data_IF_885435768935
#
_entry.id   IF_885435768935
#
_cell.length_a   1.000
_cell.length_b   1.000
_cell.length_c   1.000
_cell.angle_alpha   90.00
_cell.angle_beta   90.00
_cell.angle_gamma   90.00
#
_symmetry.space_group_name_H-M   'P 1'
#
loop_
_entity.id
_entity.type
_entity.pdbx_description
1 polymer ?
#
# COMPACT_ATOMS: atom_id res chain seq x y z
N UNK A 1 -21.39 -49.69 10.83
CA UNK A 1 -19.99 -48.99 11.82
C UNK A 1 -19.54 -48.38 10.60
N UNK A 2 -19.36 -47.03 10.75
CA UNK A 2 -19.15 -46.19 9.21
C UNK A 2 -17.95 -45.54 9.50
N UNK A 3 -17.11 -45.76 8.95
CA UNK A 3 -15.37 -45.19 8.97
C UNK A 3 -15.27 -43.43 8.61
N UNK A 4 -15.60 -42.19 9.33
CA UNK A 4 -15.44 -41.26 8.15
C UNK A 4 -14.05 -40.94 8.61
N UNK A 5 -13.42 -41.03 6.91
CA UNK A 5 -12.09 -40.51 7.06
C UNK A 5 -12.28 -38.75 7.15
N UNK A 6 -11.06 -38.15 7.74
CA UNK A 6 -10.32 -36.96 8.69
C UNK A 6 -10.88 -36.51 6.98
N UNK A 7 -11.42 -34.96 6.66
CA UNK A 7 -11.55 -34.21 5.88
C UNK A 7 -9.96 -33.42 6.16
N UNK A 8 -8.83 -33.47 5.26
CA UNK A 8 -7.73 -32.77 5.06
C UNK A 8 -8.32 -31.32 4.76
N UNK A 9 -8.25 -29.97 5.90
CA UNK A 9 -8.15 -29.28 5.61
C UNK A 9 -7.87 -29.01 4.14
N UNK A 10 -8.13 -27.89 2.92
CA UNK A 10 -7.64 -26.84 2.18
C UNK A 10 -6.27 -26.14 3.08
N UNK A 11 -5.10 -26.73 2.33
CA UNK A 11 -3.50 -25.96 2.97
C UNK A 11 -4.21 -24.57 2.06
N UNK A 12 -3.62 -23.21 2.63
CA UNK A 12 -3.63 -22.19 1.65
C UNK A 12 -3.10 -22.31 0.17
N UNK A 13 -3.84 -22.13 -0.63
CA UNK A 13 -3.48 -22.05 -2.07
C UNK A 13 -2.50 -20.74 -2.77
N UNK A 14 -2.89 -20.06 -1.73
CA UNK A 14 -2.10 -18.89 -1.57
C UNK A 14 -0.31 -18.92 -2.25
N UNK A 15 0.17 -19.68 -1.31
CA UNK A 15 1.89 -19.82 -1.93
C UNK A 15 2.10 -20.43 -3.29
N UNK A 16 1.24 -20.88 -4.27
CA UNK A 16 1.09 -21.84 -5.22
C UNK A 16 1.36 -21.35 -6.30
N UNK A 17 0.81 -20.43 -6.77
CA UNK A 17 0.43 -19.82 -7.98
C UNK A 17 0.82 -18.19 -8.24
N UNK A 18 1.07 -17.60 -7.43
CA UNK A 18 1.96 -16.14 -7.69
C UNK A 18 3.47 -16.41 -7.70
N UNK A 19 3.96 -17.26 -6.64
CA UNK A 19 5.86 -18.22 -7.36
C UNK A 19 5.64 -18.62 -8.29
N UNK A 20 4.08 -19.67 -9.24
CA UNK A 20 4.46 -20.08 -10.52
C UNK A 20 4.77 -18.98 -11.67
N UNK A 21 3.92 -18.00 -11.51
CA UNK A 21 4.23 -17.15 -12.68
C UNK A 21 5.63 -16.18 -12.16
N UNK A 22 5.95 -15.69 -11.28
CA UNK A 22 7.30 -15.18 -11.27
C UNK A 22 8.22 -16.14 -11.87
N UNK A 23 7.95 -16.95 -11.93
CA UNK A 23 9.07 -18.01 -12.43
C UNK A 23 9.37 -17.95 -14.46
N UNK A 24 8.26 -17.76 -14.85
CA UNK A 24 7.97 -17.93 -16.23
C UNK A 24 8.81 -16.60 -16.61
N UNK A 25 9.40 -16.19 -17.73
CA UNK A 25 10.51 -15.43 -18.26
C UNK A 25 10.14 -13.90 -18.33
N UNK A 26 8.84 -13.61 -18.64
CA UNK A 26 7.96 -12.57 -18.94
C UNK A 26 7.99 -12.41 -17.09
N UNK A 27 7.77 -12.59 -16.13
CA UNK A 27 7.63 -12.93 -14.85
C UNK A 27 9.18 -12.44 -14.07
N UNK A 28 10.34 -12.89 -14.61
CA UNK A 28 11.80 -12.49 -14.24
C UNK A 28 12.26 -11.26 -15.07
N UNK A 29 11.60 -10.92 -16.11
CA UNK A 29 12.27 -9.77 -17.05
C UNK A 29 11.02 -8.47 -16.24
N UNK A 30 10.20 -8.71 -15.68
CA UNK A 30 8.77 -7.52 -14.86
C UNK A 30 9.66 -7.27 -14.00
N UNK A 31 9.99 -8.49 -12.78
CA UNK A 31 10.82 -8.74 -11.45
C UNK A 31 12.19 -7.50 -11.51
N UNK A 32 12.86 -7.94 -12.53
CA UNK A 32 14.15 -7.29 -12.99
C UNK A 32 14.10 -5.71 -13.24
N UNK A 33 13.04 -5.57 -14.37
CA UNK A 33 12.51 -3.86 -14.53
C UNK A 33 11.88 -2.76 -13.00
N UNK A 34 11.86 -3.84 -12.10
CA UNK A 34 11.16 -3.23 -10.83
C UNK A 34 12.30 -3.18 -9.94
N UNK A 35 13.81 -3.39 -10.20
CA UNK A 35 14.72 -3.79 -9.60
C UNK A 35 14.87 -4.56 -8.68
N UNK A 36 13.83 -6.05 -8.35
CA UNK A 36 13.29 -6.66 -7.54
C UNK A 36 13.99 -8.31 -8.10
N UNK A 37 14.75 -9.03 -7.40
CA UNK A 37 15.37 -10.11 -7.24
C UNK A 37 14.67 -11.28 -7.96
N UNK A 38 14.52 -11.87 -8.74
CA UNK A 38 13.32 -13.04 -9.33
C UNK A 38 14.04 -13.71 -8.35
N UNK A 39 15.08 -14.15 -7.53
CA UNK A 39 15.56 -15.20 -6.84
C UNK A 39 15.03 -15.49 -5.77
N UNK A 40 15.33 -14.14 -4.90
CA UNK A 40 14.78 -13.99 -3.65
C UNK A 40 12.98 -14.09 -2.90
N UNK A 41 13.14 -15.43 -2.19
CA UNK A 41 11.69 -16.42 -2.09
C UNK A 41 10.87 -15.41 -1.29
N UNK A 42 11.01 -14.45 -1.17
CA UNK A 42 10.14 -13.82 0.33
C UNK A 42 9.76 -12.34 -0.39
N UNK A 43 9.66 -11.42 -1.23
CA UNK A 43 8.80 -10.29 -1.50
C UNK A 43 7.72 -10.47 -0.84
N UNK A 44 7.48 -9.15 0.04
CA UNK A 44 6.03 -9.13 0.78
C UNK A 44 5.07 -8.62 -0.66
N UNK A 45 4.07 -8.81 -0.79
CA UNK A 45 2.96 -8.23 -1.51
C UNK A 45 3.11 -6.65 -1.59
N UNK A 46 3.39 -5.78 -0.63
CA UNK A 46 3.41 -4.32 -0.49
C UNK A 46 4.63 -3.83 -1.29
N UNK A 47 5.84 -4.79 -1.17
CA UNK A 47 6.96 -4.34 -2.03
C UNK A 47 6.72 -4.33 -3.40
N UNK A 48 5.65 -5.77 -4.02
CA UNK A 48 5.56 -5.64 -5.38
C UNK A 48 4.44 -4.40 -6.03
N UNK A 49 3.71 -4.43 -5.33
CA UNK A 49 2.85 -3.17 -5.17
C UNK A 49 3.68 -1.65 -5.68
N UNK A 50 4.18 -1.48 -4.56
CA UNK A 50 4.85 -0.59 -4.28
C UNK A 50 5.71 -0.15 -5.69
N UNK A 51 6.60 -0.52 -5.87
CA UNK A 51 7.37 -0.96 -7.06
C UNK A 51 6.54 -0.87 -8.31
N UNK A 52 5.57 -1.55 -8.62
CA UNK A 52 4.75 -1.22 -9.91
C UNK A 52 4.13 0.09 -9.72
N UNK A 53 3.52 0.62 -8.74
CA UNK A 53 3.21 2.30 -8.67
C UNK A 53 4.43 3.05 -8.76
N UNK A 54 5.26 2.89 -8.20
CA UNK A 54 6.31 3.95 -8.44
C UNK A 54 7.22 4.28 -9.69
N UNK A 55 7.08 3.46 -10.42
CA UNK A 55 7.53 3.21 -11.88
C UNK A 55 6.54 2.73 -12.92
N UNK A 56 5.21 2.87 -12.56
CA UNK A 56 4.21 3.37 -13.33
C UNK A 56 3.72 2.22 -14.20
N UNK A 57 3.77 1.32 -13.85
CA UNK A 57 4.03 -0.01 -14.27
C UNK A 57 2.78 -0.73 -13.98
N UNK A 58 2.06 -0.57 -12.75
CA UNK A 58 0.70 -0.83 -12.09
C UNK A 58 -0.63 -1.59 -13.58
N UNK A 59 -0.74 -1.87 -14.65
CA UNK A 59 -1.13 -2.18 -15.19
C UNK A 59 -1.70 -3.43 -15.00
N UNK A 60 -3.42 -3.68 -15.58
CA UNK A 60 -3.82 -4.77 -15.38
C UNK A 60 -2.45 -6.32 -15.99
N UNK A 61 -2.29 -6.21 -16.73
CA UNK A 61 -1.26 -6.93 -17.53
C UNK A 61 -0.47 -7.76 -16.96
N UNK A 62 0.84 -6.32 -16.12
CA UNK A 62 1.48 -6.57 -14.96
C UNK A 62 1.55 -6.94 -14.13
N UNK A 63 0.09 -6.61 -13.62
CA UNK A 63 -0.72 -7.14 -12.30
C UNK A 63 -0.82 -8.54 -12.08
N UNK A 64 -1.42 -9.15 -13.39
CA UNK A 64 -1.59 -10.58 -13.70
C UNK A 64 -0.62 -11.13 -13.61
N UNK A 65 0.71 -11.20 -14.19
CA UNK A 65 1.60 -11.54 -14.26
C UNK A 65 2.83 -12.11 -13.20
N UNK A 66 2.81 -10.62 -12.11
CA UNK A 66 2.79 -10.77 -10.64
C UNK A 66 2.56 -11.42 -9.91
N UNK A 67 1.02 -11.24 -9.93
CA UNK A 67 0.11 -12.02 -8.40
C UNK A 67 -0.73 -12.95 -8.96
N UNK A 68 -0.84 -13.11 -10.45
CA UNK A 68 -1.39 -13.94 -11.05
C UNK A 68 -3.13 -13.87 -11.07
N UNK A 69 -3.73 -14.96 -10.68
CA UNK A 69 -5.37 -14.75 -10.96
C UNK A 69 -6.20 -14.11 -9.05
N UNK A 70 -5.42 -14.22 -8.33
CA UNK A 70 -5.22 -13.15 -6.88
C UNK A 70 -5.37 -11.83 -7.39
N UNK A 71 -5.03 -11.16 -8.13
CA UNK A 71 -5.63 -9.51 -8.61
C UNK A 71 -6.67 -8.99 -8.05
N UNK A 72 -7.63 -9.80 -7.76
CA UNK A 72 -8.70 -9.16 -7.65
C UNK A 72 -9.09 -9.28 -6.35
N UNK A 73 -8.59 -9.79 -5.41
CA UNK A 73 -8.51 -10.06 -4.17
C UNK A 73 -7.37 -8.53 -3.26
N UNK A 74 -6.28 -8.30 -3.97
CA UNK A 74 -5.28 -7.21 -3.86
C UNK A 74 -5.96 -5.74 -4.69
N UNK A 75 -6.90 -5.69 -4.80
CA UNK A 75 -7.42 -4.36 -5.64
C UNK A 75 -7.13 -3.09 -4.52
N UNK A 76 -8.17 -3.40 -4.05
CA UNK A 76 -8.12 -2.26 -2.30
C UNK A 76 -6.35 -1.93 -2.08
N UNK A 77 -5.80 -2.94 -1.91
CA UNK A 77 -3.99 -2.78 -1.57
C UNK A 77 -3.48 -1.86 -2.57
N UNK A 78 -4.03 -2.28 -3.98
CA UNK A 78 -3.22 -1.82 -4.74
C UNK A 78 -3.71 0.12 -4.61
N UNK A 79 -4.98 -0.07 -4.59
CA UNK A 79 -5.50 1.63 -4.63
C UNK A 79 -5.40 2.35 -3.91
N UNK A 80 -4.88 1.90 -2.20
CA UNK A 80 -4.17 1.81 -1.33
C UNK A 80 -2.67 2.90 -1.67
N UNK A 81 -2.11 1.73 -1.92
CA UNK A 81 -0.59 1.94 -2.56
C UNK A 81 -0.92 3.11 -3.42
N UNK A 82 -1.25 3.00 -4.42
CA UNK A 82 -1.19 4.54 -5.26
C UNK A 82 -1.87 5.76 -4.46
N UNK A 83 -2.60 5.73 -4.05
CA UNK A 83 -2.79 6.95 -2.82
C UNK A 83 -1.81 7.41 -1.91
N UNK A 84 -1.13 6.11 -1.27
CA UNK A 84 0.10 7.02 -0.56
C UNK A 84 1.15 7.25 -1.39
N UNK A 85 1.81 6.45 -2.50
CA UNK A 85 2.96 6.90 -3.70
C UNK A 85 2.14 8.66 -3.89
N UNK A 86 0.92 8.44 -4.29
CA UNK A 86 0.27 9.98 -5.19
C UNK A 86 1.16 11.11 -3.89
N UNK A 87 0.18 10.41 -3.02
CA UNK A 87 0.44 11.70 -1.73
C UNK A 87 1.93 12.36 -1.38
N UNK A 88 2.67 11.81 -2.14
CA UNK A 88 4.44 11.78 -1.53
C UNK A 88 4.30 12.19 -0.28
N UNK A 89 4.84 11.09 0.71
CA UNK A 89 4.50 11.35 2.17
C UNK A 89 5.57 11.59 2.83
N UNK A 90 6.05 12.32 3.91
CA UNK A 90 6.80 13.04 4.28
C UNK A 90 7.61 12.10 5.38
N UNK A 91 9.36 12.38 5.43
CA UNK A 91 9.98 10.95 6.04
C UNK A 91 9.26 10.61 7.26
N UNK A 92 9.08 11.62 8.04
CA UNK A 92 8.42 10.81 9.38
C UNK A 92 7.25 10.28 9.81
N UNK A 93 6.69 9.83 8.61
CA UNK A 93 5.34 8.67 8.76
C UNK A 93 6.03 6.87 8.88
N UNK A 94 5.34 6.50 9.50
CA UNK A 94 5.49 4.94 9.67
C UNK A 94 6.02 4.32 8.54
N UNK A 95 5.57 4.12 7.41
CA UNK A 95 5.30 3.25 5.81
C UNK A 95 6.84 3.35 5.57
N UNK A 96 7.61 5.27 5.87
CA UNK A 96 8.63 5.53 5.33
C UNK A 96 9.66 5.10 5.53
N UNK A 97 10.09 4.36 6.79
CA UNK A 97 10.62 2.90 7.52
C UNK A 97 10.97 1.94 6.68
N UNK A 98 9.95 1.41 6.72
CA UNK A 98 8.94 0.33 5.88
C UNK A 98 9.92 0.53 4.34
N UNK A 99 9.34 1.88 3.49
CA UNK A 99 9.71 1.92 2.31
C UNK A 99 11.30 2.14 2.03
N UNK A 100 12.18 2.52 2.77
CA UNK A 100 13.81 2.61 3.47
C UNK A 100 14.07 1.89 3.41
N UNK A 101 13.62 0.33 3.77
CA UNK A 101 14.25 -0.79 4.50
C UNK A 101 13.94 -1.36 2.64
N UNK A 102 12.80 -0.97 2.23
CA UNK A 102 12.54 -1.71 1.02
C UNK A 102 13.37 -1.29 0.23
N UNK A 103 13.80 -0.12 -0.06
CA UNK A 103 14.39 0.27 -1.39
C UNK A 103 15.62 0.64 -1.07
N UNK A 104 16.28 0.04 0.35
CA UNK A 104 17.85 -0.55 0.44
C UNK A 104 18.67 -0.68 -0.45
N UNK A 105 19.57 -0.43 -0.62
CA UNK A 105 20.82 -0.81 -1.90
C UNK A 105 20.35 -0.84 -3.46
N UNK A 106 19.18 -0.09 -3.31
CA UNK A 106 18.31 0.56 -4.70
C UNK A 106 18.62 2.07 -5.28
N UNK A 107 19.54 2.12 -5.88
CA UNK A 107 20.37 3.60 -5.99
C UNK A 107 19.16 4.11 -6.86
N UNK A 108 18.46 3.75 -7.85
CA UNK A 108 17.67 4.51 -8.83
C UNK A 108 16.82 3.85 -9.30
N UNK A 109 15.93 4.10 -8.71
CA UNK A 109 14.28 3.30 -8.77
C UNK A 109 13.66 4.66 -9.54
N UNK A 110 13.12 4.40 -10.60
CA UNK A 110 12.90 6.21 -11.58
C UNK A 110 11.20 5.80 -11.48
N UNK A 111 10.99 7.12 -10.63
CA UNK A 111 10.18 7.59 -10.12
C UNK A 111 9.17 7.81 -11.55
N UNK A 112 7.83 7.17 -11.76
CA UNK A 112 7.44 7.71 -13.05
C UNK A 112 6.30 7.46 -13.11
N UNK A 113 5.39 7.86 -12.01
CA UNK A 113 4.05 7.34 -11.41
C UNK A 113 3.03 8.55 -12.01
N UNK A 114 2.12 7.43 -12.77
CA UNK A 114 0.96 8.57 -13.31
C UNK A 114 0.14 9.61 -12.57
N UNK A 115 -0.27 10.55 -13.52
CA UNK A 115 -1.23 11.74 -12.89
C UNK A 115 -2.27 10.99 -11.83
N UNK A 116 -2.44 11.31 -11.31
CA UNK A 116 -3.84 10.66 -10.20
C UNK A 116 -5.32 11.28 -11.21
N UNK A 117 -6.61 10.32 -10.88
CA UNK A 117 -7.46 10.16 -11.56
C UNK A 117 -8.08 11.25 -10.55
N UNK A 118 -9.50 11.85 -11.50
CA UNK A 118 -10.31 12.72 -10.75
C UNK A 118 -10.77 12.57 -9.17
N UNK A 119 -10.80 11.29 -8.94
CA UNK A 119 -11.62 10.80 -7.70
C UNK A 119 -10.33 10.47 -6.66
N UNK A 120 -9.19 10.18 -7.49
CA UNK A 120 -7.93 10.18 -6.72
C UNK A 120 -7.15 11.88 -6.14
N UNK A 121 -7.71 12.52 -6.87
CA UNK A 121 -7.67 14.01 -6.80
C UNK A 121 -8.46 14.23 -5.41
N UNK A 122 -9.59 14.12 -5.63
CA UNK A 122 -10.63 14.55 -4.86
C UNK A 122 -10.28 13.99 -3.45
N UNK A 123 -9.70 12.39 -3.18
CA UNK A 123 -9.62 11.77 -2.40
C UNK A 123 -8.55 12.19 -1.18
N UNK A 124 -7.18 12.61 -2.09
CA UNK A 124 -5.99 13.10 -1.81
C UNK A 124 -6.27 14.61 -1.07
N UNK A 125 -7.23 15.03 -1.60
CA UNK A 125 -7.42 17.03 -0.80
C UNK A 125 -8.48 16.26 0.55
N UNK A 126 -9.51 15.41 0.03
CA UNK A 126 -10.20 15.35 1.76
C UNK A 126 -8.64 14.94 2.87
N UNK A 127 -8.06 13.75 2.49
CA UNK A 127 -6.79 13.26 3.12
C UNK A 127 -5.59 14.65 3.72
N UNK A 128 -5.63 15.36 2.80
CA UNK A 128 -4.78 16.37 3.13
C UNK A 128 -5.22 18.05 4.07
N UNK A 129 -6.61 17.75 3.98
CA UNK A 129 -7.37 18.35 4.54
C UNK A 129 -7.56 17.87 6.14
N UNK A 130 -7.75 16.29 6.54
CA UNK A 130 -7.55 15.67 7.75
C UNK A 130 -6.15 15.97 8.48
N UNK A 131 -5.23 15.89 7.75
CA UNK A 131 -3.42 16.51 7.58
C UNK A 131 -3.46 17.48 8.77
N UNK A 132 -3.85 18.48 8.04
CA UNK A 132 -3.79 20.20 8.42
C UNK A 132 -4.51 20.39 9.69
N UNK A 133 -5.83 19.59 9.78
CA UNK A 133 -6.85 19.46 10.77
C UNK A 133 -6.14 18.84 12.00
N UNK A 134 -5.31 17.65 12.03
CA UNK A 134 -4.35 17.10 13.16
C UNK A 134 -3.39 17.88 13.30
N UNK A 135 -2.59 18.45 12.32
CA UNK A 135 -1.44 19.23 12.44
C UNK A 135 -1.38 20.08 13.57
N UNK A 136 -2.64 21.09 13.18
CA UNK A 136 -3.60 22.19 13.43
C UNK A 136 -3.68 21.89 15.39
N UNK A 137 -4.21 20.76 15.56
CA UNK A 137 -4.07 20.29 16.84
C UNK A 137 -3.24 19.73 18.00
N UNK A 138 -2.06 19.30 17.06
CA UNK A 138 -1.43 18.48 17.91
C UNK A 138 0.30 18.96 17.72
N UNK A 139 0.53 19.54 16.48
CA UNK A 139 1.70 20.28 15.97
C UNK A 139 1.93 19.19 14.65
N UNK A 140 2.73 19.65 14.21
CA UNK A 140 4.04 18.22 13.26
C UNK A 140 4.96 17.59 13.76
N UNK A 141 4.83 16.06 13.16
CA UNK A 141 5.74 15.32 13.57
C UNK A 141 5.08 14.63 15.16
N UNK A 142 3.58 14.75 15.33
CA UNK A 142 3.18 14.50 16.54
C UNK A 142 1.78 13.84 15.94
N UNK A 143 1.60 12.25 16.39
CA UNK A 143 0.65 11.12 16.45
C UNK A 143 -0.57 11.74 17.41
N UNK A 144 -1.70 11.29 16.89
CA UNK A 144 -3.02 12.12 17.56
C UNK A 144 -3.40 11.51 18.34
N UNK A 145 -3.85 11.02 19.78
CA UNK A 145 -4.54 10.23 20.68
C UNK A 145 -5.81 10.08 20.36
N UNK A 146 -6.57 9.10 20.80
CA UNK A 146 -8.01 9.01 21.13
C UNK A 146 -8.88 10.26 21.20
N UNK A 147 -8.44 11.10 21.75
CA UNK A 147 -9.24 12.68 21.52
C UNK A 147 -9.30 13.16 20.58
N UNK A 148 -7.99 13.21 20.19
CA UNK A 148 -7.78 14.11 18.97
C UNK A 148 -8.57 13.34 17.88
N UNK A 149 -8.51 12.44 17.84
CA UNK A 149 -9.04 11.91 16.75
C UNK A 149 -10.52 11.71 16.88
N UNK A 150 -10.73 11.56 17.64
CA UNK A 150 -12.50 12.09 18.07
C UNK A 150 -13.04 13.45 17.41
N UNK A 151 -12.30 13.80 17.63
CA UNK A 151 -12.74 15.70 17.27
C UNK A 151 -12.25 15.69 16.13
N UNK A 152 -11.00 15.57 15.33
CA UNK A 152 -11.06 15.45 13.87
C UNK A 152 -12.50 15.22 13.03
N UNK A 153 -12.80 13.82 13.22
CA UNK A 153 -13.96 13.09 12.75
C UNK A 153 -15.28 13.83 13.03
N UNK A 154 -15.75 14.34 14.71
CA UNK A 154 -16.64 14.70 14.43
C UNK A 154 -16.30 16.04 13.63
N UNK A 155 -15.23 16.29 12.71
CA UNK A 155 -15.49 17.71 11.82
C UNK A 155 -15.80 17.21 10.23
N UNK A 156 -16.44 16.22 10.08
CA UNK A 156 -16.36 15.05 8.84
C UNK A 156 -17.99 15.40 9.03
N UNK A 157 -18.65 15.72 9.93
CA UNK A 157 -20.23 15.64 9.86
C UNK A 157 -20.25 14.19 10.47
N UNK A 158 -21.99 13.83 10.33
CA UNK A 158 -22.42 12.95 10.69
C UNK A 158 -22.40 11.57 10.29
N UNK A 159 -21.34 11.44 8.84
CA UNK A 159 -21.17 10.56 8.10
C UNK A 159 -19.68 10.29 8.01
N UNK A 160 -18.94 10.63 9.68
CA UNK A 160 -17.89 10.54 9.75
C UNK A 160 -17.65 9.20 9.95
N UNK A 161 -17.59 7.73 10.20
CA UNK A 161 -18.15 6.27 10.04
C UNK A 161 -17.28 6.01 8.98
N UNK A 162 -17.90 6.13 8.05
CA UNK A 162 -17.82 5.88 6.54
C UNK A 162 -16.37 6.45 5.92
N UNK A 163 -16.56 7.76 6.57
CA UNK A 163 -14.85 8.63 6.19
C UNK A 163 -13.71 8.24 7.36
N UNK A 164 -13.57 6.81 7.96
CA UNK A 164 -12.57 6.26 8.98
C UNK A 164 -11.51 6.34 8.02
N UNK A 165 -11.82 5.37 6.84
CA UNK A 165 -10.79 5.07 6.26
C UNK A 165 -9.48 5.81 5.74
N UNK A 166 -10.60 7.00 5.31
CA UNK A 166 -9.42 8.58 5.08
C UNK A 166 -8.76 8.95 6.35
N UNK A 167 -9.15 8.82 7.06
CA UNK A 167 -8.57 8.98 8.66
C UNK A 167 -7.57 8.54 8.46
N UNK A 168 -7.48 7.20 8.62
CA UNK A 168 -6.46 6.16 8.83
C UNK A 168 -5.25 6.71 8.02
N UNK A 169 -5.87 6.46 6.59
CA UNK A 169 -4.71 6.98 5.82
C UNK A 169 -4.20 8.16 6.03
N UNK A 170 -4.56 9.13 6.31
CA UNK A 170 -4.55 10.41 6.39
C UNK A 170 -3.51 10.40 7.64
N UNK A 171 -3.88 9.77 8.81
CA UNK A 171 -2.26 9.75 10.29
C UNK A 171 -1.20 8.67 9.05
N UNK A 172 -1.44 7.78 8.96
CA UNK A 172 -0.50 7.05 8.19
C UNK A 172 0.59 7.51 7.42
N UNK A 173 0.09 8.59 6.87
CA UNK A 173 0.68 9.36 5.97
C UNK A 173 1.21 10.39 5.64
N UNK A 174 0.59 11.16 7.30
CA UNK A 174 1.70 12.69 7.54
C UNK A 174 3.38 12.01 8.03
N UNK A 175 3.14 13.30 8.88
CA UNK A 175 4.75 13.04 9.51
C UNK A 175 4.60 12.85 11.01
N UNK A 176 4.87 11.59 11.51
CA UNK A 176 4.56 11.32 12.93
C UNK A 176 5.34 11.53 13.93
N UNK A 177 6.99 12.09 13.18
CA UNK A 177 7.95 12.10 13.97
C UNK A 177 8.93 10.94 14.04
N UNK A 178 8.46 9.68 13.30
CA UNK A 178 9.19 8.17 13.45
C UNK A 178 10.58 8.25 13.38
N UNK A 179 11.07 9.48 12.16
CA UNK A 179 12.56 9.05 12.00
C UNK A 179 13.23 10.16 12.32
N UNK A 180 13.08 11.04 13.33
CA UNK A 180 13.58 12.34 13.85
C UNK A 180 15.01 11.92 14.94
#
# INVERSE_FOLDING_TARGET
MGLRRPTRRPQSTWRSSGHRVQKLPEGKALMRSLLLDPIATHKGLALLLRRLVITGKDTPENMQVLLGPTLVSNKNELERTQLEILLDTPGGFPMHEEAKFDDAGVDHLTRAVRPPSQTEQETMKEVREIQRKSEQKIGVGCSPDSGVMREILMTMGPNWPEKMHLYTLAINTMDQGVSR
#
